data_IF_717836028044
#
_entry.id   IF_717836028044
#
_cell.length_a   1.000
_cell.length_b   1.000
_cell.length_c   1.000
_cell.angle_alpha   90.00
_cell.angle_beta   90.00
_cell.angle_gamma   90.00
#
_symmetry.space_group_name_H-M   'P 1'
#
loop_
_entity.id
_entity.type
_entity.pdbx_description
1 polymer ?
#
# COMPACT_ATOMS: atom_id res chain seq x y z
N UNK A 1 -12.22 16.99 4.00
CA UNK A 1 -10.96 17.73 3.89
C UNK A 1 -10.27 16.47 4.18
N UNK A 2 -10.88 15.36 5.02
CA UNK A 2 -9.33 14.45 5.97
C UNK A 2 -9.94 13.44 5.09
N UNK A 3 -10.10 13.10 4.02
CA UNK A 3 -10.28 12.00 2.83
C UNK A 3 -8.79 11.72 2.27
N UNK A 4 -8.40 13.19 1.76
CA UNK A 4 -7.60 13.21 0.56
C UNK A 4 -6.49 13.04 1.75
N UNK A 5 -5.81 13.65 2.63
CA UNK A 5 -4.85 13.11 3.84
C UNK A 5 -4.37 12.06 4.15
N UNK A 6 -5.80 11.19 4.44
CA UNK A 6 -5.79 9.74 4.82
C UNK A 6 -5.00 8.98 3.39
N UNK A 7 -6.08 9.03 2.16
CA UNK A 7 -5.44 8.43 1.11
C UNK A 7 -3.71 8.61 0.79
N UNK A 8 -3.31 10.10 0.77
CA UNK A 8 -1.92 10.56 0.93
C UNK A 8 -0.71 9.57 2.03
N UNK A 9 -1.62 9.40 2.89
CA UNK A 9 -0.98 8.89 4.17
C UNK A 9 -0.78 7.50 4.02
N UNK A 10 -2.19 6.78 3.41
CA UNK A 10 -1.90 4.77 3.28
C UNK A 10 -0.99 4.92 1.51
N UNK A 11 -0.56 5.44 1.37
CA UNK A 11 0.00 5.45 -0.40
C UNK A 11 1.45 5.56 0.25
N UNK A 12 2.11 6.63 1.17
CA UNK A 12 3.58 7.01 1.74
C UNK A 12 4.03 5.60 2.79
N UNK A 13 2.80 4.86 3.69
CA UNK A 13 2.91 3.95 4.18
C UNK A 13 2.98 2.73 3.32
N UNK A 14 2.01 2.48 2.42
CA UNK A 14 1.99 1.21 1.14
C UNK A 14 3.75 1.19 1.12
N UNK A 15 4.24 2.18 0.35
CA UNK A 15 5.47 2.52 -0.06
C UNK A 15 6.71 1.99 0.73
N UNK A 16 6.84 2.65 1.33
CA UNK A 16 7.45 2.37 2.60
C UNK A 16 7.48 1.31 3.01
N UNK A 17 6.75 0.42 3.20
CA UNK A 17 6.46 -1.14 4.03
C UNK A 17 6.99 -1.96 2.23
N UNK A 18 6.83 -2.03 1.15
CA UNK A 18 7.21 -2.30 -0.02
C UNK A 18 8.45 -1.73 -0.03
N UNK A 19 9.30 -0.88 -0.14
CA UNK A 19 10.50 -0.36 -0.16
C UNK A 19 11.46 -1.70 0.80
N UNK A 20 10.83 -2.02 1.73
CA UNK A 20 11.51 -2.52 3.18
C UNK A 20 11.30 -4.17 2.72
N UNK A 21 10.05 -4.65 2.04
CA UNK A 21 9.70 -6.08 2.57
C UNK A 21 10.26 -6.35 0.83
N UNK A 22 9.97 -5.56 -0.23
CA UNK A 22 11.17 -6.02 -1.42
C UNK A 22 12.08 -5.75 -1.64
N UNK A 23 13.21 -5.20 -0.47
CA UNK A 23 13.80 -4.50 -1.18
C UNK A 23 14.67 -3.35 -2.26
N UNK A 24 13.35 -2.96 -3.09
CA UNK A 24 13.27 -2.21 -4.16
C UNK A 24 13.74 -0.73 -3.55
N UNK A 25 13.87 0.20 -4.70
CA UNK A 25 13.69 1.60 -4.55
C UNK A 25 12.56 2.43 -4.59
N UNK A 26 11.90 3.21 -3.96
CA UNK A 26 10.66 3.59 -4.17
C UNK A 26 9.87 4.13 -5.29
N UNK A 27 11.06 4.51 -6.10
CA UNK A 27 10.90 4.63 -7.95
C UNK A 27 10.75 3.73 -8.56
N UNK A 28 10.25 2.09 -8.08
CA UNK A 28 10.37 1.01 -8.54
C UNK A 28 8.90 0.64 -8.33
N UNK A 29 8.54 1.52 -7.36
CA UNK A 29 6.56 1.17 -6.94
C UNK A 29 6.17 1.89 -7.49
N UNK A 30 5.17 1.77 -7.88
CA UNK A 30 4.09 2.36 -8.84
C UNK A 30 2.77 1.80 -7.86
N UNK A 31 1.81 2.78 -7.36
CA UNK A 31 0.39 2.61 -6.90
C UNK A 31 -0.44 2.62 -7.88
N UNK A 32 -1.23 1.89 -8.18
CA UNK A 32 -1.78 1.58 -9.55
C UNK A 32 -3.59 1.68 -8.84
N UNK A 33 -3.87 1.77 -8.00
CA UNK A 33 -5.01 1.81 -7.11
C UNK A 33 -5.12 1.95 -5.57
N UNK A 34 -6.32 2.75 -5.11
CA UNK A 34 -6.00 3.12 -3.53
C UNK A 34 -7.80 2.45 -3.84
N UNK A 35 -8.23 2.19 -2.49
CA UNK A 35 -9.91 2.08 -2.42
C UNK A 35 -10.18 1.56 -0.98
N UNK A 36 -10.91 2.82 -0.41
CA UNK A 36 -11.53 2.43 0.81
C UNK A 36 -11.99 1.35 1.20
N UNK A 37 -11.61 0.61 2.20
CA UNK A 37 -12.33 -0.88 2.67
C UNK A 37 -13.20 -0.95 3.85
N UNK A 38 -14.25 -0.35 2.92
CA UNK A 38 -15.40 0.04 4.32
C UNK A 38 -15.75 -1.51 4.78
N UNK A 39 -15.24 -2.06 5.99
CA UNK A 39 -15.60 -3.44 6.85
C UNK A 39 -14.72 -4.51 6.52
N UNK A 40 -13.16 -4.00 6.67
CA UNK A 40 -12.45 -5.33 6.36
C UNK A 40 -12.27 -5.91 7.65
N UNK A 41 -12.38 -7.00 7.91
CA UNK A 41 -11.93 -7.80 8.99
C UNK A 41 -10.69 -7.36 9.80
N UNK A 42 -9.78 -6.61 8.95
CA UNK A 42 -8.50 -6.04 9.52
C UNK A 42 -8.66 -5.01 10.52
N UNK A 43 -9.50 -3.88 10.19
CA UNK A 43 -9.91 -2.56 10.42
C UNK A 43 -11.22 -1.95 9.99
N UNK A 44 -11.75 -1.03 10.85
CA UNK A 44 -13.33 -0.66 10.15
C UNK A 44 -12.43 0.63 9.33
N UNK A 45 -11.21 1.28 9.05
CA UNK A 45 -11.14 2.31 8.53
C UNK A 45 -9.51 1.62 7.93
N UNK A 46 -9.24 0.39 7.09
CA UNK A 46 -8.53 0.19 6.39
C UNK A 46 -8.69 0.50 4.90
N UNK A 47 -7.25 1.20 3.92
CA UNK A 47 -7.25 1.23 2.86
C UNK A 47 -6.54 0.05 1.92
N UNK A 48 -7.27 -0.31 1.01
CA UNK A 48 -6.33 -1.65 0.16
C UNK A 48 -5.48 -0.57 -0.91
N UNK A 49 -4.38 -1.15 -1.19
CA UNK A 49 -3.77 -0.42 -1.79
C UNK A 49 -3.08 -1.25 -2.99
N UNK A 50 -3.04 -1.07 -3.98
CA UNK A 50 -2.47 -1.93 -5.01
C UNK A 50 -1.41 -1.08 -5.74
N UNK A 51 -0.42 -2.17 -5.60
CA UNK A 51 1.06 -1.90 -6.35
C UNK A 51 1.68 -2.16 -6.90
N UNK A 52 2.34 -2.16 -7.93
CA UNK A 52 3.51 -2.65 -9.15
C UNK A 52 5.11 -2.37 -8.40
N UNK A 53 5.01 -3.33 -8.20
CA UNK A 53 7.00 -3.17 -7.78
C UNK A 53 7.89 -4.10 -9.06
N UNK A 54 8.30 -3.20 -9.33
CA UNK A 54 9.29 -3.25 -10.60
C UNK A 54 10.37 -4.16 -10.12
N UNK A 55 11.06 -5.51 -10.12
CA UNK A 55 12.43 -5.74 -9.63
C UNK A 55 13.41 -5.75 -10.27
N UNK A 56 14.65 -5.85 -9.48
CA UNK A 56 16.15 -5.59 -10.33
C UNK A 56 16.26 -6.28 -11.87
N UNK A 57 15.20 -7.52 -12.14
CA UNK A 57 15.57 -8.48 -13.08
C UNK A 57 14.25 -7.93 -14.34
N UNK A 58 13.93 -6.81 -13.47
CA UNK A 58 12.81 -6.46 -14.79
C UNK A 58 11.46 -6.81 -14.94
N UNK A 59 10.84 -7.83 -13.69
CA UNK A 59 9.86 -8.28 -13.46
C UNK A 59 8.79 -7.59 -13.12
N UNK A 60 7.68 -7.12 -13.24
CA UNK A 60 6.79 -6.06 -12.61
C UNK A 60 5.88 -7.16 -11.65
N UNK A 61 6.06 -7.11 -10.22
CA UNK A 61 4.62 -7.86 -9.49
C UNK A 61 3.70 -7.18 -8.86
N UNK A 62 2.06 -7.60 -9.02
CA UNK A 62 1.53 -6.71 -8.55
C UNK A 62 1.36 -7.16 -7.35
N UNK A 63 0.54 -6.33 -6.49
CA UNK A 63 0.78 -6.72 -4.90
C UNK A 63 -0.06 -5.97 -4.52
N UNK A 64 -1.06 -6.26 -3.18
CA UNK A 64 -1.96 -5.48 -2.86
C UNK A 64 -1.83 -5.51 -1.39
N UNK A 65 -1.59 -3.86 -0.59
CA UNK A 65 -1.85 -4.02 0.28
C UNK A 65 -2.97 -3.58 1.17
N UNK A 66 -2.82 -4.44 2.59
CA UNK A 66 -4.34 -3.54 3.52
C UNK A 66 -3.00 -2.45 4.09
N UNK A 67 -3.90 -1.17 4.46
CA UNK A 67 -3.10 0.27 5.02
C UNK A 67 -3.78 0.64 6.01
N UNK A 68 -3.79 0.27 7.50
CA UNK A 68 -4.19 0.89 8.21
C UNK A 68 -3.60 1.90 9.40
N UNK A 69 -5.02 3.67 8.50
CA UNK A 69 -3.77 4.65 9.07
C UNK A 69 -3.63 5.01 10.55
N UNK A 70 -4.31 4.67 10.88
CA UNK A 70 -4.74 4.76 12.84
C UNK A 70 -3.95 4.28 13.30
N UNK A 71 -3.82 3.13 13.07
CA UNK A 71 -2.41 1.78 13.51
C UNK A 71 -1.24 2.34 13.13
N UNK A 72 -0.67 3.26 11.92
CA UNK A 72 0.12 3.28 10.80
C UNK A 72 0.40 1.46 10.45
N UNK A 73 -0.43 0.60 10.39
CA UNK A 73 0.09 -0.83 10.42
C UNK A 73 -0.46 -1.12 8.58
N UNK A 74 0.54 -1.66 8.08
CA UNK A 74 0.33 -2.50 6.95
C UNK A 74 0.76 -3.96 6.51
N UNK A 75 0.05 -4.52 5.99
CA UNK A 75 -0.64 -6.12 5.77
C UNK A 75 -0.57 -6.08 4.08
N UNK A 76 0.51 -7.17 3.86
CA UNK A 76 0.19 -7.88 2.42
C UNK A 76 -0.78 -8.51 2.80
N UNK A 77 -1.83 -8.36 1.42
CA UNK A 77 -2.99 -9.21 1.24
C UNK A 77 -2.58 -9.84 -0.06
N UNK A 78 -2.65 -11.34 -0.40
CA UNK A 78 -2.78 -11.66 -1.62
C UNK A 78 -4.04 -12.02 -1.94
#
# INVERSE_FOLDING_TARGET
>A
MTEVRNELSAKVFAKKYAVSEFSVPESAIAVTGIMLVAGAKLAKNSYSVMLNVTHKNGTIKSHQLAVDIKLGSVTLIY
#
